data_IF_855305339945
#
_entry.id   IF_855305339945
#
_cell.length_a   1.000
_cell.length_b   1.000
_cell.length_c   1.000
_cell.angle_alpha   90.00
_cell.angle_beta   90.00
_cell.angle_gamma   90.00
#
_symmetry.space_group_name_H-M   'P 1'
#
loop_
_entity.id
_entity.type
_entity.pdbx_description
1 polymer ?
#
# COMPACT_ATOMS: atom_id res chain seq x y z
N UNK A 1 -10.08 -40.71 -3.95
CA UNK A 1 -8.34 -39.84 -4.23
C UNK A 1 -9.31 -38.62 -3.09
N UNK A 2 -8.80 -38.18 -2.42
CA UNK A 2 -8.26 -38.10 -1.56
C UNK A 2 -8.65 -36.62 -0.46
N UNK A 3 -10.00 -36.91 0.43
CA UNK A 3 -10.35 -35.93 0.68
C UNK A 3 -9.12 -35.36 1.47
N UNK A 4 -7.77 -36.27 2.18
CA UNK A 4 -6.77 -35.45 2.46
C UNK A 4 -6.32 -34.60 2.49
N UNK A 5 -5.62 -34.47 0.75
CA UNK A 5 -4.78 -33.66 0.18
C UNK A 5 -6.19 -32.16 -0.50
N UNK A 6 -7.27 -32.18 -0.74
CA UNK A 6 -7.96 -31.13 -0.43
C UNK A 6 -8.38 -30.67 0.87
N UNK A 7 -7.95 -31.29 2.28
CA UNK A 7 -8.18 -30.16 3.40
C UNK A 7 -6.85 -29.69 3.40
N UNK A 8 -5.67 -30.30 2.79
CA UNK A 8 -4.20 -29.53 2.70
C UNK A 8 -4.39 -27.73 1.97
N UNK A 9 -5.08 -28.47 1.04
CA UNK A 9 -5.37 -27.41 -0.32
C UNK A 9 -6.02 -25.87 1.00
N UNK A 10 -6.81 -26.41 1.62
CA UNK A 10 -8.07 -25.54 2.28
C UNK A 10 -7.48 -25.10 3.51
N UNK A 11 -6.10 -25.45 4.03
CA UNK A 11 -5.70 -24.86 5.20
C UNK A 11 -4.55 -23.91 4.57
N UNK A 12 -3.67 -24.06 3.35
CA UNK A 12 -2.51 -22.88 3.06
C UNK A 12 -3.69 -21.52 2.61
N UNK A 13 -5.34 -21.55 2.24
CA UNK A 13 -5.66 -20.73 1.89
C UNK A 13 -5.96 -19.56 2.81
N UNK A 14 -6.61 -20.06 4.33
CA UNK A 14 -6.65 -19.87 5.22
C UNK A 14 -5.17 -18.83 5.71
N UNK A 15 -4.04 -19.39 5.39
CA UNK A 15 -2.38 -18.81 5.92
C UNK A 15 -2.87 -17.26 5.27
N UNK A 16 -3.15 -16.73 4.33
CA UNK A 16 -2.56 -15.42 3.48
C UNK A 16 -3.13 -14.22 4.24
N UNK A 17 -4.35 -13.97 4.93
CA UNK A 17 -4.47 -12.78 5.91
C UNK A 17 -4.14 -12.79 7.39
N UNK A 18 -2.63 -12.36 7.56
CA UNK A 18 -2.23 -12.06 8.45
C UNK A 18 -2.65 -10.61 8.02
N UNK A 19 -2.99 -9.73 9.56
CA UNK A 19 -2.64 -8.38 9.47
C UNK A 19 -0.88 -8.12 10.15
N UNK A 20 -0.72 -7.01 9.83
CA UNK A 20 0.41 -6.44 9.69
C UNK A 20 0.80 -6.17 11.07
N UNK A 21 0.14 -5.83 12.16
CA UNK A 21 -0.08 -5.96 13.67
C UNK A 21 0.75 -7.43 13.95
N UNK A 22 -0.07 -8.22 13.40
CA UNK A 22 0.56 -10.08 13.93
C UNK A 22 1.75 -10.17 13.24
N UNK A 23 1.93 -9.86 12.01
CA UNK A 23 3.23 -10.18 10.89
C UNK A 23 4.09 -9.57 11.78
N UNK A 24 4.28 -8.46 12.68
CA UNK A 24 5.47 -8.00 13.49
C UNK A 24 5.00 -8.56 14.62
N UNK A 25 3.96 -9.60 15.57
CA UNK A 25 4.46 -10.22 16.64
C UNK A 25 4.80 -11.33 16.57
N UNK A 26 4.42 -12.17 15.15
CA UNK A 26 5.31 -13.34 14.90
C UNK A 26 7.45 -12.95 14.48
N UNK A 27 7.27 -11.80 14.03
CA UNK A 27 8.84 -11.64 13.90
C UNK A 27 9.55 -11.17 15.46
N UNK A 28 8.87 -11.31 16.51
CA UNK A 28 9.37 -10.98 17.89
C UNK A 28 9.22 -9.17 18.36
N UNK A 29 8.69 -8.53 17.34
CA UNK A 29 8.70 -7.34 17.72
C UNK A 29 7.33 -7.10 19.03
N UNK A 30 8.25 -6.24 20.11
CA UNK A 30 7.17 -6.13 21.44
C UNK A 30 5.85 -5.55 20.93
N UNK A 31 4.71 -6.20 21.57
CA UNK A 31 3.35 -5.62 21.50
C UNK A 31 2.71 -4.15 21.32
N UNK A 32 3.89 -3.54 22.01
CA UNK A 32 4.04 -1.84 22.04
C UNK A 32 4.33 -1.28 20.42
N UNK A 33 4.95 -1.60 20.03
CA UNK A 33 5.53 -1.34 19.05
C UNK A 33 4.68 -1.99 17.60
N UNK A 34 4.32 -3.15 17.65
CA UNK A 34 3.25 -3.58 16.77
C UNK A 34 1.82 -2.40 16.81
N UNK A 35 1.05 -2.45 17.90
CA UNK A 35 0.53 -1.80 18.34
C UNK A 35 0.39 0.01 17.90
N UNK A 36 1.75 0.54 17.90
CA UNK A 36 2.08 2.14 17.64
C UNK A 36 2.38 2.04 15.97
N UNK A 37 2.95 0.75 15.59
CA UNK A 37 2.90 0.56 14.13
C UNK A 37 1.74 0.61 13.17
N UNK A 38 0.42 0.35 13.78
CA UNK A 38 -0.86 -0.32 12.96
C UNK A 38 -1.05 0.72 13.36
N UNK A 39 -1.37 1.64 14.40
CA UNK A 39 -2.28 3.06 14.49
C UNK A 39 -1.28 4.18 13.62
N UNK A 40 0.23 3.84 13.53
CA UNK A 40 0.59 5.06 12.83
C UNK A 40 0.54 4.93 11.14
N UNK A 41 0.36 3.24 10.88
CA UNK A 41 0.28 2.99 9.28
C UNK A 41 -1.26 3.68 8.83
N UNK A 42 -2.26 3.69 9.56
CA UNK A 42 -4.05 4.03 9.74
C UNK A 42 -3.43 5.57 9.28
N UNK A 43 -3.11 6.26 10.20
CA UNK A 43 -2.29 8.10 10.04
C UNK A 43 -2.02 8.24 8.49
N UNK A 44 -0.51 7.28 8.67
CA UNK A 44 0.20 7.84 7.52
C UNK A 44 -0.81 7.54 5.87
N UNK A 45 -1.87 6.46 6.18
CA UNK A 45 -2.71 6.43 5.21
C UNK A 45 -3.72 7.61 5.17
N UNK A 46 -4.08 7.61 6.07
CA UNK A 46 -4.82 9.43 6.14
C UNK A 46 -4.15 10.56 5.64
N UNK A 47 -2.78 11.22 6.34
CA UNK A 47 -2.11 12.05 5.63
C UNK A 47 -2.01 12.03 4.11
N UNK A 48 -1.96 10.93 3.70
CA UNK A 48 -1.20 10.61 2.09
C UNK A 48 -2.78 10.33 1.32
N UNK A 49 -4.13 11.27 2.07
CA UNK A 49 -5.34 11.33 1.23
C UNK A 49 -6.05 9.73 0.96
N UNK A 50 -5.40 8.78 1.38
CA UNK A 50 -6.16 7.47 0.85
C UNK A 50 -7.37 7.17 1.57
N UNK A 51 -8.22 6.22 1.00
CA UNK A 51 -9.57 5.92 1.68
C UNK A 51 -8.80 5.22 2.41
N UNK A 52 -9.98 4.94 3.41
CA UNK A 52 -9.53 3.91 4.50
C UNK A 52 -8.99 3.87 5.54
N UNK A 53 -7.75 4.96 4.93
CA UNK A 53 -6.93 5.99 6.28
C UNK A 53 -7.95 6.82 7.28
N UNK A 54 -7.26 6.10 8.70
CA UNK A 54 -7.98 6.84 9.57
C UNK A 54 -6.58 7.00 10.76
N UNK A 55 -6.74 8.43 11.35
CA UNK A 55 -5.95 9.15 12.07
C UNK A 55 -6.35 8.35 13.49
N UNK A 56 -5.38 7.94 14.13
CA UNK A 56 -5.39 7.19 15.52
C UNK A 56 -3.89 7.27 15.82
N UNK A 57 -4.49 7.88 17.06
CA UNK A 57 -2.82 8.27 18.09
C UNK A 57 -3.66 7.76 19.97
N UNK A 58 -2.48 6.71 20.51
CA UNK A 58 -2.89 7.12 21.46
C UNK A 58 -1.91 8.04 22.45
N UNK A 59 -2.30 9.06 22.58
CA UNK A 59 -1.81 10.66 22.89
C UNK A 59 -0.66 9.93 24.41
N UNK A 60 -1.26 9.65 25.22
CA UNK A 60 -0.88 9.25 27.03
C UNK A 60 -0.06 8.24 26.54
N UNK A 61 -0.06 7.38 25.72
CA UNK A 61 0.90 6.67 25.38
C UNK A 61 2.48 6.77 24.83
N UNK A 62 1.64 7.54 23.92
CA UNK A 62 3.24 7.63 22.59
C UNK A 62 3.86 9.04 23.69
N UNK A 63 3.35 9.42 24.91
CA UNK A 63 4.28 10.21 25.49
C UNK A 63 5.19 9.59 26.67
N UNK A 64 4.44 8.33 27.33
CA UNK A 64 4.55 7.72 28.31
C UNK A 64 5.73 6.30 27.90
N UNK A 65 5.35 5.90 26.61
CA UNK A 65 6.19 4.69 25.68
C UNK A 65 6.74 4.44 24.82
N UNK A 66 7.53 4.72 24.81
CA UNK A 66 8.68 5.31 24.01
C UNK A 66 8.44 3.75 22.68
N UNK A 67 8.54 2.86 23.07
CA UNK A 67 7.99 1.57 21.79
C UNK A 67 6.91 1.74 21.15
N UNK A 68 6.07 2.60 22.03
CA UNK A 68 4.82 2.59 21.08
C UNK A 68 5.16 4.14 20.10
N UNK A 69 5.52 4.78 20.80
CA UNK A 69 5.99 6.03 19.88
C UNK A 69 7.03 5.55 18.93
N UNK A 70 7.99 5.04 19.03
CA UNK A 70 8.67 4.44 17.67
C UNK A 70 8.06 3.74 16.47
N UNK A 71 7.00 2.88 17.28
CA UNK A 71 6.26 2.22 16.35
C UNK A 71 5.26 2.98 15.51
N UNK A 72 4.64 3.96 16.09
CA UNK A 72 4.02 4.61 15.55
C UNK A 72 4.55 5.60 14.36
N UNK A 73 5.80 6.27 15.13
CA UNK A 73 6.26 7.04 13.72
C UNK A 73 6.73 6.07 12.69
N UNK A 74 7.28 4.91 12.96
CA UNK A 74 7.46 3.81 11.91
C UNK A 74 6.63 3.54 10.79
N UNK A 75 5.64 3.39 10.98
CA UNK A 75 4.24 3.20 10.68
C UNK A 75 3.57 4.39 9.71
N UNK A 76 3.50 5.16 10.65
CA UNK A 76 3.40 6.27 9.44
C UNK A 76 4.22 6.44 9.01
N UNK A 77 5.49 6.74 8.89
CA UNK A 77 6.26 7.39 7.61
C UNK A 77 6.23 5.82 6.51
N UNK A 78 6.00 5.28 7.22
CA UNK A 78 6.11 4.06 6.02
C UNK A 78 5.11 3.91 4.86
N UNK A 79 3.95 3.72 5.72
CA UNK A 79 2.46 3.67 4.93
C UNK A 79 2.19 4.92 4.05
N UNK A 80 2.84 6.07 4.51
CA UNK A 80 2.27 7.61 3.89
C UNK A 80 2.96 7.49 2.71
N UNK A 81 4.86 7.35 3.10
CA UNK A 81 5.36 7.28 1.47
C UNK A 81 5.01 6.38 0.52
N UNK A 82 4.77 4.54 1.27
CA UNK A 82 4.05 4.34 -0.12
C UNK A 82 2.84 4.56 -0.54
N UNK A 83 1.81 5.33 0.02
CA UNK A 83 0.53 5.54 -1.04
C UNK A 83 1.17 6.78 -2.18
N UNK A 84 1.75 7.67 -1.28
CA UNK A 84 2.33 8.51 -2.54
C UNK A 84 2.96 7.95 -3.56
N UNK A 85 4.26 6.98 -3.22
CA UNK A 85 4.76 6.17 -4.21
C UNK A 85 4.09 5.66 -5.39
N UNK A 86 2.78 5.35 -4.93
CA UNK A 86 2.23 4.71 -5.74
C UNK A 86 0.72 5.58 -6.39
N UNK A 87 0.69 6.98 -6.02
CA UNK A 87 -0.14 8.17 -7.05
C UNK A 87 1.17 8.59 -7.49
N UNK A 88 2.45 8.92 -7.22
CA UNK A 88 3.25 8.93 -8.30
C UNK A 88 3.60 8.27 -8.84
N UNK A 89 3.58 7.15 -9.74
CA UNK A 89 3.63 5.90 -10.38
C UNK A 89 2.26 5.71 -11.41
N UNK A 90 1.15 5.78 -10.28
CA UNK A 90 0.06 5.54 -11.26
C UNK A 90 -0.45 7.23 -11.90
N UNK A 91 0.29 8.13 -12.00
CA UNK A 91 0.51 9.60 -12.17
C UNK A 91 0.88 9.48 -13.47
N UNK A 92 2.65 9.10 -13.56
CA UNK A 92 3.14 8.83 -14.31
C UNK A 92 2.58 7.93 -15.64
N UNK A 93 2.24 6.37 -14.75
CA UNK A 93 1.18 5.92 -16.34
C UNK A 93 0.75 6.78 -16.81
N UNK A 94 -0.33 7.19 -16.51
CA UNK A 94 -1.44 8.02 -17.50
C UNK A 94 -0.83 9.02 -18.19
N UNK A 95 0.02 9.79 -17.97
CA UNK A 95 0.94 10.90 -18.67
C UNK A 95 1.58 9.85 -19.76
N UNK A 96 2.20 8.86 -19.22
CA UNK A 96 2.83 8.30 -20.80
C UNK A 96 2.14 7.47 -21.44
N UNK A 97 1.29 7.22 -20.99
CA UNK A 97 -0.14 6.47 -21.88
C UNK A 97 -1.12 7.39 -22.72
N UNK A 98 -1.00 8.94 -22.23
CA UNK A 98 -1.77 9.80 -22.98
C UNK A 98 -0.45 10.32 -24.08
N UNK A 99 0.74 10.24 -23.62
CA UNK A 99 1.49 10.60 -24.83
C UNK A 99 2.04 9.50 -26.01
N UNK A 100 2.31 8.24 -25.61
CA UNK A 100 1.56 7.46 -26.54
C UNK A 100 0.23 7.06 -27.88
N UNK A 101 -0.38 7.83 -27.16
CA UNK A 101 -1.89 8.29 -27.44
C UNK A 101 -1.63 9.12 -28.94
N UNK A 102 -1.24 10.28 -28.39
CA UNK A 102 -0.92 11.48 -29.08
C UNK A 102 0.10 11.51 -30.36
N UNK A 103 1.09 10.05 -29.72
CA UNK A 103 2.54 9.60 -30.60
C UNK A 103 1.41 8.72 -31.85
N UNK A 104 0.74 7.87 -31.83
CA UNK A 104 -0.09 6.79 -32.54
C UNK A 104 -1.07 7.96 -33.41
N UNK A 105 -1.94 9.31 -32.80
CA UNK A 105 -3.06 9.55 -33.86
C UNK A 105 -1.96 10.78 -34.41
N UNK A 106 -1.02 11.28 -33.93
CA UNK A 106 0.44 12.17 -35.23
C UNK A 106 0.34 11.03 -36.52
N UNK A 107 1.11 9.99 -35.77
CA UNK A 107 1.50 9.13 -36.89
C UNK A 107 0.31 8.83 -38.34
N UNK A 108 -1.00 8.52 -37.67
CA UNK A 108 -2.08 8.58 -38.15
C UNK A 108 -2.52 9.11 -39.27
N UNK A 109 -2.49 10.62 -38.78
CA UNK A 109 -2.68 11.49 -39.74
C UNK A 109 -1.87 11.94 -40.31
N UNK A 110 -0.51 11.95 -40.53
CA UNK A 110 0.52 11.76 -41.46
C UNK A 110 0.41 10.80 -42.40
N UNK A 111 0.14 10.23 -41.76
CA UNK A 111 0.31 8.69 -42.77
C UNK A 111 -1.42 8.81 -43.70
N UNK A 112 -2.49 9.46 -43.23
CA UNK A 112 -3.74 9.98 -44.12
C UNK A 112 -3.14 11.29 -44.69
N UNK A 113 -2.50 12.11 -44.18
CA UNK A 113 -2.23 13.62 -45.51
C UNK A 113 -1.65 12.84 -46.40
N UNK A 114 -0.24 12.05 -45.93
CA UNK A 114 0.58 11.03 -47.28
C UNK A 114 -0.34 10.38 -48.52
N UNK A 115 -1.02 9.55 -48.07
CA UNK A 115 -2.09 8.73 -48.93
C UNK A 115 -3.20 9.72 -49.57
N UNK A 116 -3.66 11.12 -49.34
CA UNK A 116 -4.34 11.75 -50.05
C UNK A 116 -3.86 12.68 -51.34
N UNK A 117 -2.41 12.91 -51.38
CA UNK A 117 -1.72 13.08 -52.63
C UNK A 117 -1.60 11.95 -53.36
#
# INVERSE_FOLDING_TARGET
MNVRWSMLWLVVLVAGCQSTHEQLLAEGYPPAFADGFQDGCGSGRQAAASIGGQYKKDVPRYLKDATYAQGWGDGFRQCQSMLESRDRLDTQHIWNDRDRAWEQQKTQGEAKAYRSH
#
